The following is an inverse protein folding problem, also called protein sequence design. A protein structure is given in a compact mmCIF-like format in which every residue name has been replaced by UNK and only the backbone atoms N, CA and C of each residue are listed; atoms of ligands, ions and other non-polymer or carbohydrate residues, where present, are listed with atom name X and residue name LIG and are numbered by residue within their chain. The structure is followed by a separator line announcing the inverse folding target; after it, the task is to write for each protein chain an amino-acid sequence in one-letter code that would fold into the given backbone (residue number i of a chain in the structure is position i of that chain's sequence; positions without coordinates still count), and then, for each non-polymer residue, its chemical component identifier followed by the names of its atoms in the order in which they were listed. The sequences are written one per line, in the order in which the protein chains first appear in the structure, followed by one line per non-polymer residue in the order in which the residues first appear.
data_IF_773751315351
#
_entry.id   IF_773751315351
#
_cell.length_a   1.000
_cell.length_b   1.000
_cell.length_c   1.000
_cell.angle_alpha   90.00
_cell.angle_beta   90.00
_cell.angle_gamma   90.00
#
_symmetry.space_group_name_H-M   'P 1'
#
loop_
_entity.id
_entity.type
_entity.pdbx_description
1 polymer ?
#
# COMPACT_ATOMS: atom_id res chain seq x y z
N UNK A 1 6.49 11.08 -10.88
CA UNK A 1 5.28 10.10 -10.79
C UNK A 1 4.46 11.61 -10.30
N UNK A 2 3.95 12.64 -10.98
CA UNK A 2 2.89 13.25 -10.75
C UNK A 2 1.58 12.76 -10.59
N UNK A 3 0.85 12.37 -9.39
CA UNK A 3 0.03 11.32 -9.02
C UNK A 3 -0.84 12.31 -8.30
N UNK A 4 -1.93 12.90 -8.91
CA UNK A 4 -3.16 13.91 -7.75
C UNK A 4 -3.94 12.71 -7.32
N UNK A 5 -3.41 12.71 -5.89
CA UNK A 5 -3.82 11.96 -5.20
C UNK A 5 -5.55 12.62 -4.52
N UNK A 6 -6.63 11.62 -4.44
CA UNK A 6 -7.86 12.05 -3.76
C UNK A 6 -7.59 12.35 -2.22
N UNK A 7 -8.15 13.49 -1.77
CA UNK A 7 -7.75 14.18 -0.77
C UNK A 7 -8.13 12.54 0.36
N UNK A 8 -8.98 11.39 0.13
CA UNK A 8 -8.89 10.58 1.33
C UNK A 8 -8.40 9.43 0.38
N UNK A 9 -7.34 9.78 0.01
CA UNK A 9 -6.47 7.86 -0.49
C UNK A 9 -5.69 7.53 0.40
N UNK A 10 -5.95 6.82 1.32
CA UNK A 10 -5.50 6.00 2.20
C UNK A 10 -4.05 5.19 1.87
N UNK A 11 -3.81 4.66 0.36
CA UNK A 11 -2.63 4.53 -0.09
C UNK A 11 -1.67 5.69 -0.51
N UNK A 12 -1.20 6.16 0.15
CA UNK A 12 0.27 7.38 -1.05
C UNK A 12 1.24 6.52 -1.45
N UNK A 13 1.87 7.16 -2.62
CA UNK A 13 2.75 6.84 -3.64
C UNK A 13 3.89 6.65 -2.21
N UNK A 14 3.99 7.03 -1.18
CA UNK A 14 4.87 6.66 -0.02
C UNK A 14 4.52 5.17 0.08
N UNK A 15 3.73 5.08 0.74
CA UNK A 15 3.05 3.88 1.45
C UNK A 15 2.88 2.58 -0.18
N UNK A 16 2.77 2.99 -1.11
CA UNK A 16 3.05 1.75 -1.95
C UNK A 16 3.99 1.62 -1.94
N UNK A 17 5.43 2.76 -2.42
CA UNK A 17 6.82 2.12 -2.38
C UNK A 17 7.49 1.54 -1.44
N UNK A 18 6.77 1.63 0.02
CA UNK A 18 6.97 0.83 1.20
C UNK A 18 6.33 -0.17 1.28
N UNK A 19 4.99 -1.08 0.71
CA UNK A 19 4.45 -2.11 0.87
C UNK A 19 5.75 -3.10 -0.65
N UNK A 20 5.91 -2.29 -1.50
CA UNK A 20 7.00 -3.40 -2.87
C UNK A 20 8.13 -3.24 -2.38
N UNK A 21 9.15 -2.49 -1.39
CA UNK A 21 10.46 -2.71 -1.01
C UNK A 21 10.37 -3.51 0.39
N UNK A 22 9.14 -3.54 1.22
CA UNK A 22 8.73 -5.03 2.79
C UNK A 22 8.82 -5.97 1.87
N UNK A 23 9.57 -7.20 2.29
CA UNK A 23 9.37 -8.51 2.40
C UNK A 23 8.54 -9.05 3.52
N UNK A 24 7.48 -7.76 4.49
CA UNK A 24 6.54 -8.94 5.25
C UNK A 24 5.07 -9.37 4.50
N UNK A 25 4.78 -10.61 4.99
CA UNK A 25 3.30 -11.22 4.51
C UNK A 25 2.66 -9.94 4.46
N UNK A 26 1.40 -10.45 3.18
CA UNK A 26 0.81 -9.41 2.67
C UNK A 26 -0.04 -9.02 3.79
N UNK A 27 -0.65 -10.35 4.87
CA UNK A 27 -1.41 -10.24 6.18
C UNK A 27 -1.51 -9.27 7.22
N UNK A 28 0.12 -9.17 7.10
CA UNK A 28 0.53 -8.24 8.34
C UNK A 28 0.61 -6.60 7.53
N UNK A 29 0.93 -6.43 6.79
CA UNK A 29 1.04 -5.59 5.76
C UNK A 29 -0.24 -4.37 5.87
N UNK A 30 -1.40 -5.84 5.36
CA UNK A 30 -2.69 -5.18 5.41
C UNK A 30 -3.40 -4.82 6.66
N UNK A 31 -2.64 -5.66 7.87
CA UNK A 31 -3.39 -5.29 9.14
C UNK A 31 -2.56 -3.77 9.87
N UNK A 32 -0.89 -3.75 9.40
CA UNK A 32 -0.69 -2.53 9.83
C UNK A 32 -1.18 -1.14 9.26
N UNK A 33 -1.08 -1.19 7.88
CA UNK A 33 -1.78 -0.08 7.07
C UNK A 33 -3.02 -0.13 7.00
N UNK A 34 -3.93 -1.07 7.59
CA UNK A 34 -5.43 -0.67 7.94
C UNK A 34 -6.40 -0.44 6.83
N UNK A 35 -5.83 -1.83 5.71
CA UNK A 35 -5.97 -2.21 4.12
C UNK A 35 -5.94 -3.58 3.54
N UNK A 36 -7.54 -3.61 2.83
CA UNK A 36 -7.66 -5.07 2.54
C UNK A 36 -6.13 -5.65 2.28
N UNK A 37 -6.12 -7.18 2.11
CA UNK A 37 -5.15 -8.00 1.63
C UNK A 37 -4.97 -7.35 0.17
N UNK A 38 -6.02 -7.30 -0.37
CA UNK A 38 -6.20 -7.00 -2.12
C UNK A 38 -5.57 -5.74 -2.42
N UNK A 39 -5.77 -4.92 -1.40
CA UNK A 39 -5.29 -3.94 -2.09
C UNK A 39 -3.55 -3.67 -1.66
N UNK A 40 -3.30 -4.54 -1.02
CA UNK A 40 -1.69 -4.91 -0.89
C UNK A 40 -0.98 -6.50 -2.32
N UNK A 41 -2.15 -6.34 -2.41
CA UNK A 41 -1.47 -7.83 -3.78
C UNK A 41 -0.98 -6.63 -4.84
N UNK A 42 -2.19 -5.94 -4.92
CA UNK A 42 -2.28 -5.06 -5.95
C UNK A 42 -1.05 -3.80 -6.26
N UNK A 43 -0.43 -3.58 -4.83
CA UNK A 43 0.83 -2.96 -4.65
C UNK A 43 2.03 -3.44 -4.50
N UNK A 44 1.98 -4.60 -3.98
CA UNK A 44 3.56 -5.48 -4.11
C UNK A 44 3.76 -6.12 -5.42
N UNK A 45 2.82 -6.04 -6.59
CA UNK A 45 3.42 -6.58 -7.83
C UNK A 45 4.37 -5.00 -8.38
#
# INVERSE_FOLDING_TARGET
MNIRLHANATTTPKIRRFIRESDWPIAQLAKELHVSEDTIRRWKR
#
